data_IF_664379408249
#
_entry.id   IF_664379408249
#
_cell.length_a   1.000
_cell.length_b   1.000
_cell.length_c   1.000
_cell.angle_alpha   90.00
_cell.angle_beta   90.00
_cell.angle_gamma   90.00
#
_symmetry.space_group_name_H-M   'P 1'
#
loop_
_entity.id
_entity.type
_entity.pdbx_description
1 polymer ?
#
# COMPACT_ATOMS: atom_id res chain seq x y z
N UNK A 1 60.70 -15.53 24.45
CA UNK A 1 60.90 -15.35 23.31
C UNK A 1 60.83 -14.76 22.10
N UNK A 2 61.25 -13.78 21.34
CA UNK A 2 60.76 -13.32 19.78
C UNK A 2 59.86 -12.01 19.94
N UNK A 3 60.41 -11.11 20.77
CA UNK A 3 60.48 -9.88 19.68
C UNK A 3 59.82 -9.92 18.31
N UNK A 4 59.73 -9.19 17.69
CA UNK A 4 59.54 -7.70 17.37
C UNK A 4 58.22 -7.51 16.31
N UNK A 5 57.07 -6.37 16.49
CA UNK A 5 57.70 -4.92 16.51
C UNK A 5 58.20 -4.43 15.25
N UNK A 6 57.12 -3.58 14.23
CA UNK A 6 57.41 -2.39 13.66
C UNK A 6 55.70 -1.73 12.98
N UNK A 7 55.06 -0.42 12.25
CA UNK A 7 56.70 0.97 13.43
C UNK A 7 54.94 2.09 12.95
N UNK A 8 55.15 2.89 14.27
CA UNK A 8 54.71 4.19 13.95
C UNK A 8 55.91 4.86 14.60
N UNK A 9 55.87 6.09 13.86
CA UNK A 9 56.70 7.87 14.54
C UNK A 9 56.51 8.78 13.54
N UNK A 10 56.57 9.70 14.43
CA UNK A 10 56.25 11.17 13.80
C UNK A 10 58.17 11.17 13.48
N UNK A 11 58.55 13.11 13.07
CA UNK A 11 59.22 13.37 12.98
C UNK A 11 59.35 14.68 12.95
N UNK A 12 60.46 15.67 14.45
CA UNK A 12 60.42 16.64 14.79
C UNK A 12 61.80 17.01 14.29
N UNK A 13 61.34 18.40 14.13
CA UNK A 13 62.75 19.08 13.19
C UNK A 13 64.40 18.95 14.57
N UNK A 14 65.43 19.47 13.41
CA UNK A 14 66.47 20.34 13.60
C UNK A 14 67.51 20.92 12.22
N UNK A 15 67.99 22.13 12.19
CA UNK A 15 68.01 22.74 11.60
C UNK A 15 69.53 23.18 11.19
N UNK A 16 69.60 23.33 9.68
CA UNK A 16 71.49 23.52 8.99
C UNK A 16 70.79 24.57 7.81
N UNK A 17 71.36 25.43 7.49
CA UNK A 17 72.31 26.57 7.58
C UNK A 17 72.20 28.21 7.04
N UNK A 18 73.00 29.20 7.94
CA UNK A 18 73.89 30.49 7.47
C UNK A 18 73.33 31.03 6.97
N UNK A 19 72.92 32.82 7.22
CA UNK A 19 73.38 33.94 7.11
C UNK A 19 72.02 35.07 6.41
N UNK A 20 71.89 35.99 6.86
CA UNK A 20 70.97 36.90 6.72
C UNK A 20 70.18 37.64 7.76
N UNK A 21 70.98 38.89 8.15
CA UNK A 21 70.69 39.81 9.35
C UNK A 21 69.89 40.83 8.13
N UNK A 22 68.78 41.13 8.79
CA UNK A 22 68.16 42.66 8.24
C UNK A 22 66.58 42.99 9.20
N UNK A 23 66.58 43.82 10.28
CA UNK A 23 65.42 44.68 10.25
C UNK A 23 63.82 44.35 10.56
N UNK A 24 63.31 44.60 11.75
CA UNK A 24 61.90 45.00 12.00
C UNK A 24 61.52 46.23 11.40
N UNK A 25 60.80 45.97 10.71
CA UNK A 25 59.56 47.35 10.76
C UNK A 25 58.27 46.77 11.03
N UNK A 26 57.30 47.04 12.19
CA UNK A 26 56.06 46.72 12.07
C UNK A 26 55.19 47.28 11.09
N UNK A 27 54.74 46.32 10.13
CA UNK A 27 53.01 46.61 9.16
C UNK A 27 52.09 46.44 10.23
N UNK A 28 51.28 47.30 10.33
CA UNK A 28 49.90 47.35 10.73
C UNK A 28 48.82 46.88 10.08
N UNK A 29 48.37 45.56 10.55
CA UNK A 29 47.44 44.82 9.36
C UNK A 29 45.86 45.62 10.11
N UNK A 30 44.77 46.11 10.50
CA UNK A 30 43.89 46.51 10.75
C UNK A 30 43.21 45.32 10.75
N UNK A 31 42.73 44.24 11.35
CA UNK A 31 42.31 43.49 11.44
C UNK A 31 40.89 44.07 11.77
N UNK A 32 39.66 44.45 10.85
CA UNK A 32 38.57 45.40 10.59
C UNK A 32 37.45 44.32 11.68
N UNK A 33 37.07 44.38 12.74
CA UNK A 33 35.93 43.64 13.37
C UNK A 33 34.72 43.96 13.19
N UNK A 34 33.80 42.86 12.58
CA UNK A 34 32.72 42.95 11.98
C UNK A 34 31.96 42.72 13.19
N UNK A 35 30.86 43.89 13.49
CA UNK A 35 29.66 43.89 14.52
C UNK A 35 29.12 42.91 14.18
N UNK A 36 28.17 42.21 15.52
CA UNK A 36 27.12 41.30 15.07
C UNK A 36 25.95 41.63 14.86
N UNK A 37 25.68 42.68 14.17
CA UNK A 37 24.71 43.52 13.58
C UNK A 37 25.49 43.39 11.91
N UNK A 38 26.06 43.66 11.71
CA UNK A 38 26.97 43.45 10.26
C UNK A 38 26.77 42.10 9.45
N UNK A 39 26.94 40.73 10.43
CA UNK A 39 26.86 39.59 9.98
C UNK A 39 25.58 39.17 9.89
N UNK A 40 24.48 39.94 11.01
CA UNK A 40 23.20 39.44 10.97
C UNK A 40 22.19 40.10 9.24
N UNK A 41 22.76 41.54 8.75
CA UNK A 41 22.61 42.18 8.13
C UNK A 41 23.48 41.53 6.80
N UNK A 42 24.15 40.70 6.62
CA UNK A 42 25.04 40.37 6.04
C UNK A 42 23.95 38.63 5.30
N UNK A 43 23.52 38.10 6.73
CA UNK A 43 22.91 36.82 6.43
C UNK A 43 21.20 37.01 6.19
N UNK A 44 20.80 37.89 6.47
CA UNK A 44 19.43 38.51 6.02
C UNK A 44 19.42 39.18 4.85
N UNK A 45 20.69 39.60 4.16
CA UNK A 45 20.76 39.84 2.87
C UNK A 45 20.72 38.63 2.18
N UNK A 46 21.52 37.52 2.66
CA UNK A 46 21.75 36.52 1.24
C UNK A 46 20.45 35.83 1.57
N UNK A 47 19.58 35.50 2.56
CA UNK A 47 18.19 35.12 2.44
C UNK A 47 17.57 36.06 1.62
N UNK A 48 17.04 37.22 1.51
CA UNK A 48 16.35 37.78 1.05
C UNK A 48 17.18 37.93 -0.49
N UNK A 49 18.35 37.74 -0.64
CA UNK A 49 18.33 37.53 -2.40
C UNK A 49 18.04 35.89 -2.77
N UNK A 50 18.65 35.08 -1.86
CA UNK A 50 18.08 33.26 -2.49
C UNK A 50 16.77 33.42 -2.68
N UNK A 51 15.79 34.29 -1.56
CA UNK A 51 14.20 33.80 -2.07
C UNK A 51 14.27 34.90 -2.98
N UNK A 52 14.42 35.75 -3.31
CA UNK A 52 13.85 36.41 -4.50
C UNK A 52 14.78 35.95 -6.02
N UNK A 53 15.42 35.12 -6.07
CA UNK A 53 16.41 34.29 -6.72
C UNK A 53 15.54 32.67 -7.05
N UNK A 54 14.76 32.56 -6.20
CA UNK A 54 13.53 31.27 -6.09
C UNK A 54 12.00 31.69 -6.87
N UNK A 55 12.06 32.74 -6.18
CA UNK A 55 10.36 33.94 -7.17
C UNK A 55 10.86 33.98 -8.65
N UNK A 56 12.05 34.45 -8.96
CA UNK A 56 12.34 34.53 -10.23
C UNK A 56 12.92 33.34 -11.34
N UNK A 57 12.67 32.27 -10.67
CA UNK A 57 13.25 31.31 -10.54
C UNK A 57 11.81 30.30 -11.22
N UNK A 58 11.05 30.27 -10.68
CA UNK A 58 9.41 29.87 -10.51
C UNK A 58 8.73 30.89 -11.24
N UNK A 59 8.83 32.04 -11.40
CA UNK A 59 8.34 32.64 -12.07
C UNK A 59 8.72 32.65 -14.03
N UNK A 60 9.87 32.60 -14.23
CA UNK A 60 10.35 32.36 -15.20
C UNK A 60 10.21 30.77 -15.77
N UNK A 61 9.77 30.06 -15.06
CA UNK A 61 9.07 28.52 -15.33
C UNK A 61 7.75 28.01 -15.50
N UNK A 62 7.04 29.11 -15.19
CA UNK A 62 5.40 29.92 -15.14
C UNK A 62 5.40 30.27 -16.93
N UNK A 63 6.26 31.42 -16.61
CA UNK A 63 5.79 32.07 -18.00
C UNK A 63 6.62 31.59 -19.42
N UNK A 64 7.40 30.64 -19.13
CA UNK A 64 7.85 29.54 -20.40
C UNK A 64 7.04 28.52 -20.40
N UNK A 65 5.98 27.97 -20.26
CA UNK A 65 4.82 27.17 -19.79
C UNK A 65 3.52 28.00 -20.69
N UNK A 66 3.53 29.62 -20.47
CA UNK A 66 2.09 30.09 -21.12
C UNK A 66 1.95 31.14 -22.20
N UNK A 67 3.32 30.39 -23.43
CA UNK A 67 3.46 31.00 -24.56
C UNK A 67 3.73 29.93 -25.71
N UNK A 68 2.79 29.80 -26.93
CA UNK A 68 3.14 28.94 -28.21
C UNK A 68 2.57 27.50 -27.99
N UNK A 69 1.49 27.14 -28.02
CA UNK A 69 0.99 26.15 -28.53
C UNK A 69 -0.51 26.92 -29.47
N UNK A 70 -0.16 28.00 -30.79
CA UNK A 70 -1.36 28.24 -31.98
C UNK A 70 -1.83 27.51 -33.25
N UNK A 71 -2.71 26.77 -32.52
CA UNK A 71 -3.42 26.02 -34.08
C UNK A 71 -3.32 26.48 -35.20
N UNK A 72 -3.07 25.97 -36.28
CA UNK A 72 -4.21 26.60 -37.50
C UNK A 72 -5.02 25.57 -37.93
N UNK A 73 -6.32 26.76 -38.15
CA UNK A 73 -7.80 26.26 -38.31
C UNK A 73 -7.46 25.09 -40.16
N UNK A 74 -7.65 24.07 -39.70
CA UNK A 74 -8.23 23.47 -41.41
C UNK A 74 -9.02 22.23 -41.07
N UNK A 75 -10.10 22.19 -41.24
CA UNK A 75 -11.05 20.97 -41.48
C UNK A 75 -11.25 20.00 -39.81
N UNK A 76 -12.38 20.69 -38.89
CA UNK A 76 -13.31 20.14 -38.41
C UNK A 76 -14.24 19.59 -39.99
N UNK A 77 -14.17 18.11 -39.49
CA UNK A 77 -14.88 17.12 -40.11
C UNK A 77 -14.82 15.88 -39.03
N UNK A 78 -15.96 15.91 -38.48
CA UNK A 78 -16.24 15.34 -37.68
C UNK A 78 -15.76 13.71 -37.45
N UNK A 79 -15.12 13.98 -36.26
CA UNK A 79 -14.78 12.75 -34.77
C UNK A 79 -15.71 13.35 -33.64
N UNK A 80 -17.01 13.48 -34.00
CA UNK A 80 -17.93 13.70 -32.77
C UNK A 80 -18.15 12.62 -32.36
N UNK A 81 -17.27 11.68 -31.75
CA UNK A 81 -17.46 10.70 -30.68
C UNK A 81 -17.88 11.52 -29.49
N UNK A 82 -19.25 11.48 -29.16
CA UNK A 82 -19.61 11.77 -28.03
C UNK A 82 -19.17 11.32 -26.94
N UNK A 83 -18.12 12.05 -26.39
CA UNK A 83 -16.96 11.35 -25.22
C UNK A 83 -18.46 10.94 -24.00
N UNK A 84 -18.87 9.86 -23.92
CA UNK A 84 -20.10 9.67 -22.78
C UNK A 84 -19.27 9.36 -21.36
N UNK A 85 -19.92 10.23 -20.88
CA UNK A 85 -19.39 10.97 -19.61
C UNK A 85 -19.41 9.73 -18.70
N UNK A 86 -18.62 9.02 -18.10
CA UNK A 86 -18.47 7.72 -17.30
C UNK A 86 -19.24 8.53 -16.39
N UNK A 87 -20.25 7.60 -15.87
CA UNK A 87 -21.19 7.52 -14.52
C UNK A 87 -20.05 7.74 -13.19
N UNK A 88 -20.38 8.40 -12.12
CA UNK A 88 -19.58 8.97 -11.45
C UNK A 88 -19.06 8.07 -10.31
N UNK A 89 -20.26 6.68 -10.17
CA UNK A 89 -20.00 5.66 -9.17
C UNK A 89 -18.51 4.94 -9.54
N UNK A 90 -18.52 5.12 -10.66
CA UNK A 90 -16.83 4.46 -11.36
C UNK A 90 -15.78 4.79 -10.80
N UNK A 91 -15.92 6.27 -9.81
CA UNK A 91 -14.78 6.78 -8.76
C UNK A 91 -14.78 6.25 -7.80
N UNK A 92 -16.17 5.42 -7.50
CA UNK A 92 -15.59 4.46 -6.38
C UNK A 92 -16.29 2.75 -6.43
N UNK A 93 -16.20 2.22 -7.73
CA UNK A 93 -16.70 0.78 -8.29
C UNK A 93 -15.79 0.51 -9.21
N UNK A 94 -15.40 -0.87 -8.83
CA UNK A 94 -14.61 -1.36 -9.97
C UNK A 94 -15.22 -2.96 -10.26
N UNK A 95 -15.97 -3.09 -11.66
CA UNK A 95 -16.08 -4.21 -11.84
C UNK A 95 -14.98 -5.50 -11.94
N UNK A 96 -14.07 -6.34 -11.37
CA UNK A 96 -12.72 -6.97 -11.36
C UNK A 96 -13.06 -7.88 -12.48
N UNK A 97 -13.86 -8.77 -11.69
CA UNK A 97 -14.67 -9.47 -13.07
C UNK A 97 -14.12 -9.21 -14.47
N UNK A 98 -14.95 -7.94 -14.97
CA UNK A 98 -14.75 -7.10 -16.30
C UNK A 98 -13.02 -6.71 -16.46
N UNK A 99 -12.05 -6.82 -15.95
CA UNK A 99 -10.67 -6.48 -15.55
C UNK A 99 -9.93 -6.95 -16.25
N UNK A 100 -8.84 -6.86 -16.91
CA UNK A 100 -7.67 -7.78 -17.58
C UNK A 100 -7.45 -8.83 -16.99
N UNK A 101 -7.23 -9.82 -17.27
CA UNK A 101 -6.29 -10.74 -16.70
C UNK A 101 -5.43 -11.00 -16.90
N UNK A 102 -4.53 -11.23 -16.50
CA UNK A 102 -3.20 -11.69 -16.89
C UNK A 102 -2.23 -13.33 -16.53
N UNK A 103 -2.64 -13.98 -17.28
CA UNK A 103 -2.51 -15.50 -17.43
C UNK A 103 -0.84 -15.80 -17.71
N UNK A 104 -0.39 -16.54 -16.14
CA UNK A 104 0.43 -17.72 -16.33
C UNK A 104 0.61 -18.87 -16.31
N UNK A 105 1.78 -19.90 -16.87
CA UNK A 105 1.67 -21.04 -16.63
C UNK A 105 0.80 -21.46 -15.57
N UNK A 106 1.49 -20.98 -14.37
CA UNK A 106 0.73 -21.29 -12.79
C UNK A 106 -0.22 -20.51 -12.17
N UNK A 107 -0.96 -19.67 -13.01
CA UNK A 107 -2.07 -19.08 -12.23
C UNK A 107 -1.95 -17.74 -12.87
N UNK A 108 -3.37 -17.05 -12.20
CA UNK A 108 -3.10 -15.90 -13.00
C UNK A 108 -3.62 -14.38 -11.90
N UNK A 109 -3.26 -13.27 -12.42
CA UNK A 109 -3.52 -12.13 -11.71
C UNK A 109 -5.00 -11.08 -12.02
N UNK A 110 -5.23 -10.48 -11.36
CA UNK A 110 -6.32 -9.26 -12.19
C UNK A 110 -5.87 -8.37 -11.34
N UNK A 111 -6.44 -7.01 -11.79
CA UNK A 111 -6.26 -5.42 -10.82
C UNK A 111 -7.39 -4.71 -10.87
N UNK A 112 -7.78 -4.14 -9.85
CA UNK A 112 -8.76 -3.06 -9.66
C UNK A 112 -7.28 -1.49 -8.86
N UNK A 113 -6.71 -1.25 -10.39
CA UNK A 113 -5.60 -0.35 -9.63
C UNK A 113 -5.58 0.78 -10.67
N UNK A 114 -4.32 1.97 -10.91
CA UNK A 114 -3.88 2.88 -11.56
C UNK A 114 -2.96 2.29 -11.79
N UNK A 115 -3.15 3.14 -13.51
CA UNK A 115 -1.87 2.58 -14.86
C UNK A 115 -1.62 4.07 -15.25
N UNK A 116 -0.24 3.76 -15.43
CA UNK A 116 -0.17 5.31 -15.93
C UNK A 116 0.03 5.62 -17.44
N UNK A 117 -0.47 4.79 -18.18
CA UNK A 117 -0.64 4.71 -19.50
C UNK A 117 -2.13 4.39 -19.88
N UNK A 118 -2.52 5.14 -20.69
CA UNK A 118 -4.47 5.30 -21.09
C UNK A 118 -4.98 3.86 -21.32
N UNK A 119 -3.94 3.72 -22.15
CA UNK A 119 -3.60 2.60 -23.46
C UNK A 119 -4.03 1.40 -22.27
N UNK A 120 -3.57 0.63 -21.15
CA UNK A 120 -4.10 -0.38 -20.77
C UNK A 120 -5.05 -0.47 -20.10
N UNK A 121 -5.88 0.27 -19.41
CA UNK A 121 -7.44 0.39 -19.41
C UNK A 121 -8.50 -0.41 -20.63
N UNK A 122 -9.03 -1.70 -20.01
CA UNK A 122 -10.18 -1.63 -20.87
C UNK A 122 -11.11 -1.35 -21.06
N UNK A 123 -11.57 -0.74 -19.81
CA UNK A 123 -13.06 0.85 -20.27
C UNK A 123 -12.56 2.03 -19.37
N UNK A 124 -13.51 3.25 -19.90
CA UNK A 124 -13.64 4.44 -19.08
C UNK A 124 -13.96 4.28 -17.70
N UNK A 125 -14.81 2.86 -17.27
CA UNK A 125 -14.99 2.85 -16.45
C UNK A 125 -14.23 2.22 -15.42
N UNK A 126 -13.23 1.58 -16.16
CA UNK A 126 -12.02 1.11 -14.96
C UNK A 126 -10.60 2.05 -15.21
N UNK A 127 -10.72 2.79 -15.88
CA UNK A 127 -10.06 4.27 -15.90
C UNK A 127 -10.21 5.14 -14.71
N UNK A 128 -11.66 5.26 -14.94
CA UNK A 128 -12.40 6.51 -13.38
C UNK A 128 -12.15 5.48 -12.64
N UNK A 129 -12.05 4.45 -12.19
CA UNK A 129 -11.60 3.89 -10.82
C UNK A 129 -10.26 4.27 -10.65
N UNK A 130 -9.30 3.84 -11.55
CA UNK A 130 -7.98 4.01 -11.22
C UNK A 130 -7.30 5.42 -11.36
N UNK A 131 -7.96 6.17 -12.26
CA UNK A 131 -8.09 7.83 -11.85
C UNK A 131 -8.31 8.46 -10.39
N UNK A 132 -9.47 7.87 -9.71
CA UNK A 132 -9.79 8.53 -8.47
C UNK A 132 -8.77 8.08 -7.44
N UNK A 133 -8.15 6.64 -7.49
CA UNK A 133 -7.37 6.10 -6.28
C UNK A 133 -5.88 6.88 -6.32
N UNK A 134 -5.87 7.07 -7.63
CA UNK A 134 -4.47 7.75 -8.14
C UNK A 134 -4.45 9.65 -6.98
N UNK A 135 -5.76 9.86 -7.94
CA UNK A 135 -5.84 11.54 -7.57
C UNK A 135 -6.61 12.18 -6.56
N UNK A 136 -6.93 11.01 -5.31
CA UNK A 136 -6.88 10.97 -3.78
C UNK A 136 -5.92 10.51 -3.28
N UNK A 137 -4.69 10.09 -3.78
CA UNK A 137 -3.30 9.77 -3.07
C UNK A 137 -3.77 8.90 -2.22
N UNK A 138 -4.71 7.68 -2.32
CA UNK A 138 -5.22 6.29 -1.59
C UNK A 138 -4.60 5.92 -0.92
N UNK A 139 -3.19 5.61 -1.45
CA UNK A 139 -2.26 4.65 -0.90
C UNK A 139 -3.19 2.89 -0.66
N UNK A 140 -4.31 2.69 -2.03
CA UNK A 140 -4.71 1.54 -1.65
C UNK A 140 -4.74 0.82 -3.43
N UNK A 141 -4.34 0.01 -3.45
CA UNK A 141 -4.46 -0.92 -5.17
C UNK A 141 -5.02 -2.29 -4.63
N UNK A 142 -5.59 -2.94 -5.55
CA UNK A 142 -6.02 -4.28 -5.31
C UNK A 142 -5.98 -5.20 -6.24
N UNK A 143 -4.75 -6.34 -5.93
CA UNK A 143 -5.00 -6.94 -7.02
C UNK A 143 -5.28 -8.73 -6.40
N UNK A 144 -6.31 -9.52 -7.43
CA UNK A 144 -6.32 -10.76 -7.22
C UNK A 144 -5.33 -11.41 -7.78
N UNK A 145 -4.67 -12.56 -6.79
CA UNK A 145 -3.83 -13.40 -7.26
C UNK A 145 -4.15 -14.96 -7.04
N UNK A 146 -4.57 -16.10 -8.31
CA UNK A 146 -4.73 -17.14 -8.22
C UNK A 146 -3.18 -18.22 -8.91
N UNK A 147 -3.16 -19.44 -7.84
CA UNK A 147 -2.06 -20.35 -7.74
C UNK A 147 -2.62 -21.39 -7.92
N UNK A 148 -2.22 -22.52 -9.04
CA UNK A 148 -2.66 -23.88 -9.53
C UNK A 148 -2.29 -24.58 -7.95
N UNK A 149 -2.75 -25.44 -7.78
CA UNK A 149 -1.75 -26.53 -7.24
C UNK A 149 -0.68 -26.35 -7.84
N UNK A 150 0.19 -26.76 -6.87
CA UNK A 150 1.98 -26.81 -7.43
C UNK A 150 2.66 -25.58 -7.58
N UNK A 151 1.52 -25.01 -8.06
CA UNK A 151 2.29 -23.48 -8.34
C UNK A 151 2.88 -22.54 -7.40
N UNK A 152 3.48 -21.54 -8.09
CA UNK A 152 4.17 -20.83 -7.09
C UNK A 152 4.40 -18.75 -7.66
N UNK A 153 3.74 -17.84 -6.52
CA UNK A 153 4.23 -16.79 -7.27
C UNK A 153 5.74 -16.94 -7.04
N UNK A 154 6.70 -16.63 -7.77
CA UNK A 154 8.34 -16.50 -8.08
C UNK A 154 8.26 -15.27 -6.87
N UNK A 155 9.77 -15.93 -6.49
CA UNK A 155 10.31 -14.73 -5.22
C UNK A 155 10.66 -13.29 -5.73
N UNK A 156 10.00 -12.30 -4.93
CA UNK A 156 10.08 -11.26 -5.61
C UNK A 156 9.89 -10.34 -4.68
N UNK A 157 10.01 -8.60 -4.65
CA UNK A 157 9.90 -7.59 -3.84
C UNK A 157 8.82 -6.21 -4.24
N UNK A 158 8.65 -5.33 -3.76
CA UNK A 158 7.72 -4.44 -4.19
C UNK A 158 8.53 -3.04 -3.69
N UNK A 159 8.64 -2.05 -4.51
CA UNK A 159 9.24 -0.82 -3.98
C UNK A 159 8.86 0.32 -3.89
N UNK A 160 7.94 0.19 -3.98
CA UNK A 160 6.72 1.41 -3.76
C UNK A 160 5.60 1.43 -2.51
N UNK A 161 5.24 -0.17 -2.93
CA UNK A 161 3.85 -0.26 -1.60
C UNK A 161 4.89 -1.65 -0.52
N UNK A 162 4.14 -1.66 0.42
CA UNK A 162 3.49 -2.68 1.50
C UNK A 162 2.33 -3.99 0.84
N UNK A 163 2.47 -5.08 0.77
CA UNK A 163 1.63 -5.68 0.51
C UNK A 163 0.86 -6.60 2.14
N UNK A 164 -0.80 -6.54 1.65
CA UNK A 164 -1.00 -7.16 2.63
C UNK A 164 -2.42 -7.75 1.87
N UNK A 165 -2.04 -9.31 2.10
CA UNK A 165 -3.12 -10.26 1.51
C UNK A 165 -4.03 -10.80 2.60
N UNK A 166 -4.85 -11.27 1.80
CA UNK A 166 -5.91 -12.20 2.72
C UNK A 166 -6.34 -13.80 1.49
N UNK A 167 -6.08 -14.74 2.45
CA UNK A 167 -6.48 -16.09 1.57
C UNK A 167 -8.19 -15.99 1.64
N UNK A 168 -8.60 -16.88 0.51
CA UNK A 168 -9.88 -17.02 0.51
C UNK A 168 -10.56 -18.42 0.44
N UNK A 169 -9.20 -19.04 -0.27
CA UNK A 169 -9.26 -20.86 -0.90
C UNK A 169 -8.00 -20.92 -0.90
N UNK A 170 -7.51 -22.41 -0.40
CA UNK A 170 -6.06 -23.21 -0.60
C UNK A 170 -5.82 -23.21 0.74
N UNK A 171 -3.95 -23.91 0.45
CA UNK A 171 -3.20 -23.39 1.54
C UNK A 171 -1.89 -23.49 0.57
N UNK A 172 -1.23 -22.44 1.50
CA UNK A 172 0.16 -21.68 1.07
C UNK A 172 0.94 -21.58 1.77
N UNK A 173 2.27 -22.18 1.14
CA UNK A 173 3.92 -22.09 2.17
C UNK A 173 4.31 -20.89 1.59
N UNK A 174 5.03 -19.89 2.44
CA UNK A 174 5.31 -18.79 2.11
C UNK A 174 6.49 -18.62 2.84
N UNK A 175 7.41 -17.89 2.11
CA UNK A 175 8.71 -17.46 2.59
C UNK A 175 9.30 -16.23 2.60
N UNK A 176 9.74 -15.28 3.76
CA UNK A 176 10.49 -14.32 3.52
C UNK A 176 11.33 -14.10 3.95
N UNK A 177 12.19 -13.26 2.98
CA UNK A 177 13.82 -12.59 3.75
C UNK A 177 13.67 -11.20 4.20
N UNK A 178 14.14 -11.34 5.55
CA UNK A 178 14.11 -10.72 6.01
C UNK A 178 15.51 -10.16 6.56
N UNK A 179 16.13 -8.66 6.74
CA UNK A 179 17.44 -7.86 7.03
C UNK A 179 18.46 -9.00 6.65
N UNK A 180 18.18 -9.39 5.06
CA UNK A 180 19.32 -10.91 4.13
C UNK A 180 19.89 -11.63 4.83
N UNK A 181 19.44 -12.21 6.19
CA UNK A 181 19.70 -13.09 6.69
C UNK A 181 18.79 -14.09 7.48
N UNK A 182 17.88 -13.78 7.85
CA UNK A 182 16.42 -14.40 8.27
C UNK A 182 15.07 -14.48 7.56
N UNK A 183 15.27 -16.18 7.17
CA UNK A 183 14.34 -17.18 6.26
C UNK A 183 13.38 -17.19 7.36
N UNK A 184 12.16 -16.68 6.97
CA UNK A 184 11.17 -16.85 7.99
C UNK A 184 10.08 -17.45 7.02
N UNK A 185 9.50 -18.67 7.58
CA UNK A 185 8.30 -19.65 6.58
C UNK A 185 7.36 -20.14 6.93
N UNK A 186 6.31 -20.40 6.31
CA UNK A 186 5.00 -20.70 7.53
C UNK A 186 4.06 -21.42 6.36
N UNK A 187 2.90 -21.85 6.93
CA UNK A 187 1.79 -22.31 6.13
C UNK A 187 0.65 -21.17 6.12
N UNK A 188 -0.05 -20.93 5.57
CA UNK A 188 -1.21 -20.39 5.64
C UNK A 188 -2.49 -20.87 4.50
N UNK A 189 -3.88 -20.56 5.22
CA UNK A 189 -4.91 -21.24 5.12
C UNK A 189 -5.85 -20.37 4.74
N UNK A 190 -7.34 -20.96 4.15
CA UNK A 190 -8.83 -19.41 4.09
C UNK A 190 -8.65 -18.89 5.24
N UNK A 191 -9.27 -17.71 5.20
CA UNK A 191 -9.58 -17.19 6.72
C UNK A 191 -7.97 -16.59 7.10
N UNK A 192 -6.91 -16.21 6.55
CA UNK A 192 -5.74 -15.71 7.12
C UNK A 192 -5.72 -14.62 6.85
N UNK A 193 -4.61 -14.02 7.14
CA UNK A 193 -4.13 -13.05 6.41
C UNK A 193 -2.21 -13.06 6.46
N UNK A 194 -1.75 -12.19 5.43
CA UNK A 194 -0.12 -12.27 4.93
C UNK A 194 -0.38 -10.87 4.98
N UNK A 195 1.19 -10.23 5.60
CA UNK A 195 1.63 -8.86 5.32
C UNK A 195 3.25 -9.08 5.04
N UNK A 196 3.47 -8.48 4.21
CA UNK A 196 5.16 -7.96 3.62
C UNK A 196 5.08 -6.77 3.49
N UNK A 197 6.50 -5.79 4.35
CA UNK A 197 6.85 -4.71 3.95
C UNK A 197 7.54 -4.73 3.03
N UNK A 198 7.30 -3.20 2.54
CA UNK A 198 8.09 -3.08 1.16
C UNK A 198 9.64 -3.26 1.26
N UNK A 199 9.81 -3.20 -0.03
CA UNK A 199 11.31 -4.30 -0.73
C UNK A 199 11.72 -5.65 0.29
N UNK A 200 10.68 -6.14 1.16
CA UNK A 200 10.89 -7.60 1.73
C UNK A 200 10.54 -8.41 0.36
N UNK A 201 11.86 -9.30 0.23
CA UNK A 201 11.97 -10.34 -0.75
C UNK A 201 10.84 -11.78 -0.05
N UNK A 202 9.99 -12.22 -0.92
CA UNK A 202 9.13 -13.07 -0.56
C UNK A 202 8.90 -14.14 -1.34
N UNK A 203 8.43 -15.43 -1.44
CA UNK A 203 7.30 -15.89 -2.65
C UNK A 203 5.81 -16.63 -1.57
N UNK A 204 5.21 -17.81 -2.49
CA UNK A 204 3.71 -17.97 -2.20
C UNK A 204 4.03 -19.06 -2.83
N UNK A 205 3.88 -20.22 -2.34
CA UNK A 205 4.22 -21.20 -2.88
C UNK A 205 2.51 -22.04 -2.64
N UNK A 206 1.85 -23.20 -3.72
CA UNK A 206 0.23 -23.33 -3.41
C UNK A 206 1.37 -25.31 -3.12
N UNK A 207 0.66 -25.00 -1.43
CA UNK A 207 1.04 -26.89 -1.17
C UNK A 207 -0.27 -27.32 -1.20
N UNK A 208 -1.27 -26.73 -1.35
CA UNK A 208 -2.17 -27.40 -1.12
C UNK A 208 -2.93 -28.57 -2.86
N UNK A 209 -3.84 -29.47 -2.22
CA UNK A 209 -4.28 -29.88 -3.84
C UNK A 209 -5.50 -28.93 -4.80
N UNK A 210 -5.48 -27.73 -3.56
CA UNK A 210 -6.76 -26.80 -4.87
C UNK A 210 -6.14 -25.78 -4.95
N UNK A 211 -6.59 -24.44 -6.12
CA UNK A 211 -5.97 -23.55 -6.10
C UNK A 211 -6.14 -22.71 -4.85
N UNK A 212 -5.06 -21.59 -4.59
CA UNK A 212 -4.85 -20.49 -4.14
C UNK A 212 -5.77 -19.47 -4.58
N UNK A 213 -6.27 -19.00 -3.61
CA UNK A 213 -7.22 -17.53 -3.90
C UNK A 213 -6.57 -16.54 -3.35
N UNK A 214 -6.49 -15.52 -3.72
CA UNK A 214 -5.57 -14.31 -2.61
C UNK A 214 -6.10 -13.50 -2.92
N UNK A 215 -6.62 -12.21 -2.20
CA UNK A 215 -6.94 -11.01 -2.11
C UNK A 215 -5.80 -10.66 -1.92
N UNK A 216 -5.01 -9.66 -3.10
CA UNK A 216 -3.90 -8.61 -2.20
C UNK A 216 -4.25 -7.34 -2.13
N UNK A 217 -3.81 -6.31 -1.16
CA UNK A 217 -3.84 -4.92 -1.07
C UNK A 217 -2.63 -4.63 -0.88
N UNK A 218 -2.65 -3.25 -1.54
CA UNK A 218 -0.91 -2.76 -1.88
C UNK A 218 -0.82 -1.58 -1.62
N UNK A 219 -0.39 -0.88 -0.70
CA UNK A 219 0.13 0.33 0.09
C UNK A 219 0.32 1.77 -0.99
N UNK A 220 -0.01 1.43 -1.99
CA UNK A 220 0.32 2.27 -3.61
C UNK A 220 -1.11 2.75 -4.00
N UNK A 221 -1.14 4.27 -4.52
CA UNK A 221 -1.63 5.01 -5.32
C UNK A 221 -1.37 4.98 -6.81
N UNK A 222 -0.24 4.49 -6.90
CA UNK A 222 0.89 4.89 -8.56
C UNK A 222 0.72 3.17 -8.85
N UNK A 223 1.15 3.18 -10.09
CA UNK A 223 1.66 2.25 -11.01
C UNK A 223 2.49 1.14 -9.71
N UNK A 224 1.80 -0.25 -9.41
CA UNK A 224 2.82 -1.08 -7.96
C UNK A 224 4.24 -1.40 -8.84
N UNK A 225 5.29 -1.25 -8.63
CA UNK A 225 6.55 -1.64 -8.95
C UNK A 225 6.75 -2.91 -8.52
N UNK A 226 7.24 -3.77 -9.09
CA UNK A 226 7.77 -5.03 -8.51
C UNK A 226 8.71 -5.54 -9.35
N UNK A 227 9.37 -6.05 -8.96
CA UNK A 227 11.26 -7.50 -9.73
C UNK A 227 11.23 -8.54 -8.80
N UNK A 228 11.30 -9.55 -9.50
CA UNK A 228 11.11 -10.88 -9.50
C UNK A 228 12.55 -11.56 -9.62
N UNK A 229 13.12 -12.35 -8.60
CA UNK A 229 14.56 -12.98 -8.64
C UNK A 229 15.48 -13.21 -10.05
N UNK A 230 14.60 -14.12 -10.67
CA UNK A 230 14.52 -14.48 -12.05
C UNK A 230 15.43 -12.96 -13.27
N UNK A 231 14.27 -11.65 -12.99
CA UNK A 231 14.18 -10.48 -13.54
C UNK A 231 15.65 -10.32 -12.97
N UNK A 232 16.10 -9.98 -11.77
CA UNK A 232 17.45 -9.80 -11.54
C UNK A 232 18.50 -10.76 -12.26
N UNK A 233 18.63 -11.76 -11.97
CA UNK A 233 19.52 -12.97 -12.32
C UNK A 233 19.88 -12.60 -13.82
N UNK A 234 18.86 -12.72 -15.09
CA UNK A 234 19.18 -12.44 -16.01
C UNK A 234 19.34 -10.52 -16.02
N UNK A 235 19.10 -10.13 -15.48
CA UNK A 235 19.56 -8.30 -15.80
C UNK A 235 20.56 -8.46 -15.56
N UNK A 236 21.59 -9.00 -14.85
CA UNK A 236 23.23 -8.86 -14.35
C UNK A 236 24.24 -8.89 -14.83
N UNK A 237 24.89 -8.70 -15.24
CA UNK A 237 26.03 -9.42 -16.47
C UNK A 237 26.45 -10.12 -15.75
N UNK A 238 26.71 -11.43 -16.60
CA UNK A 238 27.24 -12.98 -16.51
C UNK A 238 28.60 -12.82 -15.08
N UNK A 239 29.25 -11.84 -15.81
CA UNK A 239 30.91 -11.98 -15.08
C UNK A 239 30.48 -11.36 -13.72
N UNK A 240 29.60 -10.44 -13.80
CA UNK A 240 29.58 -9.69 -12.27
C UNK A 240 28.53 -10.84 -11.51
N UNK A 241 27.87 -11.32 -12.08
CA UNK A 241 26.79 -12.65 -11.32
C UNK A 241 27.43 -13.96 -10.92
N UNK A 242 28.87 -14.09 -11.76
CA UNK A 242 29.80 -14.91 -11.53
C UNK A 242 30.93 -14.70 -10.14
N UNK A 243 31.05 -13.20 -10.22
CA UNK A 243 31.93 -12.93 -9.46
C UNK A 243 30.94 -12.78 -7.76
N UNK A 244 30.34 -12.29 -7.82
CA UNK A 244 28.75 -11.91 -6.36
C UNK A 244 28.69 -13.92 -5.92
N UNK A 245 27.98 -14.74 -7.24
CA UNK A 245 27.94 -16.18 -6.36
C UNK A 245 28.96 -17.21 -6.22
N UNK A 246 30.13 -17.07 -7.02
CA UNK A 246 30.86 -17.54 -6.70
C UNK A 246 31.06 -18.95 -7.25
N UNK A 247 29.68 -19.39 -8.49
CA UNK A 247 29.86 -21.00 -8.28
C UNK A 247 30.93 -21.60 -8.66
N UNK A 248 30.78 -23.43 -8.70
CA UNK A 248 31.87 -23.96 -9.09
C UNK A 248 31.42 -23.93 -10.67
N UNK A 249 32.46 -24.05 -11.25
CA UNK A 249 32.45 -23.79 -12.84
C UNK A 249 32.42 -22.30 -12.99
N UNK A 250 32.25 -21.17 -12.44
CA UNK A 250 32.68 -19.93 -12.94
C UNK A 250 31.56 -19.57 -13.88
N UNK A 251 32.02 -18.80 -14.53
CA UNK A 251 30.96 -17.80 -15.16
C UNK A 251 30.52 -18.81 -16.56
N UNK A 252 31.31 -20.16 -16.39
CA UNK A 252 30.53 -21.26 -17.04
C UNK A 252 29.14 -21.86 -16.97
N UNK A 253 28.75 -22.03 -15.31
CA UNK A 253 27.58 -22.73 -14.86
C UNK A 253 26.97 -21.11 -15.22
N UNK A 254 26.93 -19.96 -14.76
CA UNK A 254 25.95 -19.08 -14.83
C UNK A 254 25.51 -19.31 -16.42
N UNK A 255 26.54 -19.39 -17.58
CA UNK A 255 25.92 -19.37 -19.18
C UNK A 255 25.07 -20.63 -19.15
N UNK A 256 25.00 -21.19 -18.26
CA UNK A 256 24.06 -22.82 -18.06
C UNK A 256 22.30 -22.19 -18.09
N UNK A 257 22.21 -21.43 -17.43
CA UNK A 257 20.87 -20.63 -16.98
C UNK A 257 20.54 -20.25 -18.70
N UNK A 258 19.41 -20.29 -18.35
CA UNK A 258 18.26 -20.11 -19.65
C UNK A 258 16.62 -19.18 -19.28
N UNK A 259 16.71 -17.98 -19.26
CA UNK A 259 15.85 -17.46 -19.43
C UNK A 259 14.38 -17.73 -19.86
N UNK A 260 13.70 -18.24 -19.06
CA UNK A 260 12.11 -18.75 -20.05
C UNK A 260 11.18 -17.74 -20.51
N UNK A 261 10.92 -18.41 -21.92
CA UNK A 261 9.98 -17.60 -22.93
C UNK A 261 8.64 -17.23 -22.30
N UNK A 262 8.10 -17.86 -21.00
CA UNK A 262 7.08 -17.73 -20.67
C UNK A 262 6.93 -16.83 -19.58
N UNK A 263 6.19 -15.97 -19.04
CA UNK A 263 6.33 -14.64 -17.86
C UNK A 263 6.72 -15.93 -16.86
N UNK A 264 7.27 -15.69 -15.96
CA UNK A 264 7.48 -16.64 -14.91
C UNK A 264 6.84 -16.14 -13.42
N UNK A 265 6.45 -14.99 -13.42
CA UNK A 265 5.70 -14.35 -12.00
C UNK A 265 5.30 -15.23 -11.36
N UNK A 266 4.13 -16.22 -11.58
CA UNK A 266 3.54 -16.99 -11.54
C UNK A 266 3.39 -18.40 -12.07
N UNK A 267 5.04 -19.54 -11.68
CA UNK A 267 5.34 -20.30 -12.31
C UNK A 267 4.42 -21.60 -11.98
N UNK A 268 4.25 -22.47 -12.90
CA UNK A 268 4.55 -24.36 -12.43
C UNK A 268 4.82 -24.96 -13.92
N UNK A 269 6.04 -25.03 -13.51
CA UNK A 269 6.80 -25.92 -14.58
C UNK A 269 6.47 -27.63 -14.92
N UNK A 270 6.13 -27.70 -16.51
CA UNK A 270 5.33 -29.15 -16.60
C UNK A 270 6.56 -30.43 -16.12
N UNK A 271 7.75 -30.06 -15.56
CA UNK A 271 8.26 -31.11 -15.43
C UNK A 271 9.06 -30.73 -14.05
N UNK A 272 8.10 -30.26 -13.49
CA UNK A 272 8.23 -29.85 -11.78
C UNK A 272 8.54 -31.17 -10.93
N UNK A 273 8.32 -32.29 -10.85
CA UNK A 273 8.38 -33.95 -10.36
C UNK A 273 10.38 -34.15 -10.53
N UNK A 274 10.55 -33.78 -11.98
CA UNK A 274 12.01 -34.09 -12.23
C UNK A 274 13.15 -32.42 -11.32
N UNK A 275 12.57 -31.40 -11.51
CA UNK A 275 13.23 -29.96 -10.72
C UNK A 275 13.26 -30.20 -9.57
N UNK A 276 12.41 -30.56 -8.56
CA UNK A 276 11.95 -30.36 -6.84
C UNK A 276 11.81 -31.78 -6.30
N UNK A 277 13.14 -32.87 -5.97
CA UNK A 277 13.26 -33.70 -5.81
C UNK A 277 13.00 -34.15 -3.91
N UNK A 278 13.46 -33.14 -3.16
CA UNK A 278 13.53 -33.13 -1.64
C UNK A 278 12.96 -31.46 -1.11
N UNK A 279 11.92 -30.94 -1.08
CA UNK A 279 11.10 -29.65 -0.92
C UNK A 279 10.81 -30.36 0.78
N UNK A 280 11.14 -29.27 1.19
CA UNK A 280 10.94 -29.32 2.97
C UNK A 280 10.17 -28.05 3.13
N UNK A 281 9.04 -28.06 3.53
CA UNK A 281 7.81 -26.88 3.88
C UNK A 281 7.99 -26.56 5.79
N UNK A 282 8.75 -26.67 6.03
CA UNK A 282 9.15 -26.52 7.74
C UNK A 282 8.25 -24.86 8.04
N UNK A 283 8.11 -24.92 9.10
CA UNK A 283 7.56 -23.59 9.64
C UNK A 283 8.37 -23.20 10.69
N UNK A 284 8.97 -21.97 10.31
CA UNK A 284 9.59 -21.07 11.41
C UNK A 284 9.13 -20.86 12.80
N UNK A 285 9.86 -20.73 13.96
CA UNK A 285 8.82 -20.14 15.09
C UNK A 285 8.16 -19.01 15.16
N UNK A 286 6.99 -19.07 15.78
CA UNK A 286 5.96 -18.11 15.98
C UNK A 286 6.41 -16.74 16.25
N UNK A 287 6.97 -16.49 16.85
CA UNK A 287 8.10 -15.20 17.54
C UNK A 287 8.48 -14.65 16.12
N UNK A 288 9.17 -15.21 15.10
CA UNK A 288 9.23 -14.85 13.53
C UNK A 288 7.94 -14.59 12.64
N UNK A 289 7.09 -16.15 12.66
CA UNK A 289 5.97 -16.20 11.90
C UNK A 289 4.84 -14.97 12.11
N UNK A 290 4.41 -14.59 13.17
CA UNK A 290 3.43 -13.88 13.37
C UNK A 290 3.97 -12.15 13.52
N UNK A 291 5.03 -11.81 12.64
CA UNK A 291 4.76 -10.42 12.15
C UNK A 291 4.59 -10.64 10.52
N UNK A 292 4.60 -11.24 10.14
CA UNK A 292 4.35 -11.78 8.75
C UNK A 292 2.43 -12.46 8.68
N UNK A 293 2.30 -12.78 9.72
CA UNK A 293 1.25 -13.44 9.66
C UNK A 293 -0.07 -13.03 10.38
N UNK A 294 -1.39 -13.03 10.16
CA UNK A 294 -2.28 -13.18 11.64
C UNK A 294 -3.54 -13.99 11.46
N UNK A 295 -4.03 -14.78 11.83
CA UNK A 295 -5.54 -15.48 12.10
C UNK A 295 -6.68 -14.71 12.30
N UNK A 296 -6.50 -13.73 11.16
CA UNK A 296 -8.21 -13.01 11.04
C UNK A 296 -9.42 -13.82 11.56
N UNK A 297 -9.61 -15.35 10.72
CA UNK A 297 -10.41 -15.88 11.25
C UNK A 297 -10.66 -16.25 12.24
N UNK A 298 -9.79 -16.65 13.31
CA UNK A 298 -9.70 -17.11 14.41
C UNK A 298 -9.82 -15.79 15.25
N UNK A 299 -9.44 -14.21 15.07
CA UNK A 299 -9.60 -13.29 15.59
C UNK A 299 -10.76 -13.39 16.59
N UNK A 300 -10.79 -12.31 17.75
CA UNK A 300 -12.08 -11.61 18.03
C UNK A 300 -12.81 -11.55 17.41
N UNK A 301 -14.50 -11.92 16.65
CA UNK A 301 -15.58 -11.07 16.41
C UNK A 301 -15.99 -10.04 17.46
N UNK A 302 -16.28 -8.81 16.75
CA UNK A 302 -17.17 -7.74 17.13
C UNK A 302 -18.68 -7.97 16.37
N UNK A 303 -19.70 -8.45 17.47
CA UNK A 303 -20.46 -8.99 17.01
C UNK A 303 -21.96 -7.55 16.95
N UNK A 304 -22.46 -7.30 16.10
CA UNK A 304 -23.34 -6.57 16.00
C UNK A 304 -25.05 -6.83 15.27
N UNK A 305 -26.12 -6.36 15.91
CA UNK A 305 -27.11 -6.92 15.38
C UNK A 305 -27.69 -7.31 14.11
N UNK A 306 -26.83 -6.70 13.47
CA UNK A 306 -27.03 -6.54 12.14
C UNK A 306 -25.68 -7.60 11.10
N UNK A 307 -24.78 -7.85 12.32
CA UNK A 307 -23.12 -7.99 11.65
C UNK A 307 -22.51 -8.58 12.40
N UNK A 308 -21.01 -8.84 11.45
CA UNK A 308 -19.74 -9.31 12.24
C UNK A 308 -18.89 -8.64 11.51
N UNK A 309 -18.05 -8.09 12.62
CA UNK A 309 -16.29 -7.45 12.05
C UNK A 309 -15.77 -8.59 12.44
N UNK A 310 -14.17 -8.99 11.80
CA UNK A 310 -13.37 -9.08 12.67
C UNK A 310 -11.89 -8.23 12.32
N UNK A 311 -11.19 -7.90 13.04
CA UNK A 311 -9.89 -7.03 12.29
C UNK A 311 -8.43 -7.11 12.67
N UNK A 312 -7.33 -7.20 11.64
CA UNK A 312 -6.46 -7.66 11.57
C UNK A 312 -5.67 -6.09 11.14
N UNK A 313 -5.12 -5.16 12.49
CA UNK A 313 -4.75 -3.86 12.32
C UNK A 313 -3.45 -3.92 13.55
N UNK A 314 -3.19 -2.16 13.74
CA UNK A 314 -2.68 -2.44 14.96
C UNK A 314 -3.44 -1.70 16.27
N UNK A 315 -3.26 -2.15 17.16
CA UNK A 315 -4.03 -2.09 18.34
C UNK A 315 -3.30 -1.13 19.50
N UNK A 316 -3.49 0.58 19.81
CA UNK A 316 -2.95 0.76 20.89
C UNK A 316 -3.03 0.31 21.98
N UNK A 317 -3.62 0.26 22.29
CA UNK A 317 -4.05 -0.75 23.75
C UNK A 317 -4.78 -2.67 23.59
N UNK A 318 -3.45 -3.23 23.41
CA UNK A 318 -3.71 -4.71 22.90
C UNK A 318 -3.60 -5.41 24.24
N UNK A 319 -4.79 -4.91 25.40
CA UNK A 319 -5.03 -5.77 26.35
C UNK A 319 -5.58 -7.19 26.42
N UNK A 320 -6.60 -7.09 25.52
CA UNK A 320 -7.07 -8.44 24.94
C UNK A 320 -6.92 -9.55 23.75
N UNK A 321 -5.48 -8.68 23.27
CA UNK A 321 -5.01 -9.52 22.31
C UNK A 321 -3.73 -10.65 22.99
N UNK A 322 -3.94 -12.02 22.18
CA UNK A 322 -2.86 -12.83 22.63
C UNK A 322 -1.34 -12.60 22.45
N UNK A 323 -0.81 -13.26 22.98
CA UNK A 323 0.91 -12.55 22.75
C UNK A 323 1.05 -12.85 21.42
N UNK A 324 0.61 -13.70 20.57
CA UNK A 324 1.13 -13.93 18.76
C UNK A 324 0.64 -12.72 18.21
N UNK A 325 -0.72 -11.92 18.37
CA UNK A 325 -1.91 -10.92 17.91
C UNK A 325 -0.73 -9.63 17.86
N UNK A 326 -0.37 -9.33 19.43
CA UNK A 326 0.85 -8.32 19.82
C UNK A 326 1.82 -8.49 18.86
N UNK A 327 2.15 -9.06 18.12
CA UNK A 327 3.92 -9.57 17.69
C UNK A 327 3.08 -8.83 16.23
N UNK A 328 2.22 -9.14 15.72
CA UNK A 328 1.29 -8.67 14.60
C UNK A 328 1.00 -7.23 14.12
N UNK A 329 0.00 -7.20 15.52
CA UNK A 329 -0.03 -5.47 15.83
C UNK A 329 1.32 -4.65 15.49
N UNK A 330 2.35 -4.95 16.54
CA UNK A 330 2.98 -4.20 17.03
C UNK A 330 4.54 -3.47 15.55
N UNK A 331 4.37 -5.20 14.93
CA UNK A 331 5.13 -5.23 13.88
C UNK A 331 4.43 -4.09 12.66
N UNK A 332 3.01 -4.25 12.38
CA UNK A 332 2.47 -3.27 11.47
C UNK A 332 2.77 -2.33 11.70
N UNK A 333 2.84 -1.57 12.80
CA UNK A 333 2.71 -0.15 13.59
C UNK A 333 4.16 0.26 13.52
N UNK A 334 5.02 -0.29 13.15
CA UNK A 334 7.09 -0.33 12.85
C UNK A 334 6.91 0.40 11.26
N UNK A 335 6.17 -0.03 10.58
CA UNK A 335 6.27 0.47 9.36
C UNK A 335 5.46 1.06 8.99
N UNK A 336 5.62 2.42 7.79
CA UNK A 336 5.10 3.10 7.44
C UNK A 336 4.23 2.80 6.46
N UNK A 337 2.77 3.61 6.16
CA UNK A 337 1.89 3.32 4.85
C UNK A 337 1.23 1.95 5.05
N UNK A 338 0.93 1.06 6.11
CA UNK A 338 0.41 0.23 6.19
C UNK A 338 -1.16 -0.25 6.50
N UNK A 339 -1.67 -1.03 6.52
CA UNK A 339 -2.96 -1.01 6.47
C UNK A 339 -3.92 -2.19 7.30
N UNK A 340 -4.81 -1.48 7.89
CA UNK A 340 -5.67 -2.13 8.77
C UNK A 340 -6.40 -3.56 7.80
N UNK A 341 -6.98 -4.64 8.04
CA UNK A 341 -7.50 -5.02 7.32
C UNK A 341 -8.65 -5.92 8.18
N UNK A 342 -9.73 -5.89 7.51
CA UNK A 342 -11.47 -6.68 7.65
C UNK A 342 -11.63 -7.49 6.95
N UNK A 343 -12.14 -8.14 7.83
CA UNK A 343 -14.26 -9.24 7.38
C UNK A 343 -15.21 -7.79 7.43
N UNK A 344 -15.92 -7.68 7.00
CA UNK A 344 -17.00 -7.47 6.92
C UNK A 344 -18.48 -8.13 6.83
N UNK A 345 -18.99 -8.84 7.64
CA UNK A 345 -20.30 -9.73 7.56
C UNK A 345 -21.66 -8.64 7.82
N UNK A 346 -22.48 -9.05 6.73
CA UNK A 346 -23.20 -7.96 7.05
C UNK A 346 -24.97 -8.85 6.84
N UNK A 347 -25.51 -9.44 7.48
CA UNK A 347 -27.12 -10.24 7.62
C UNK A 347 -27.63 -9.96 6.71
N UNK A 348 -28.50 -11.03 5.69
CA UNK A 348 -29.48 -10.60 4.93
C UNK A 348 -30.72 -9.42 5.85
N UNK A 349 -30.86 -8.16 4.76
CA UNK A 349 -31.35 -7.37 5.04
C UNK A 349 -30.69 -6.25 6.15
N UNK A 350 -29.65 -6.48 6.63
CA UNK A 350 -28.58 -5.67 7.62
C UNK A 350 -28.19 -4.63 6.61
N UNK A 351 -27.99 -3.66 7.33
CA UNK A 351 -27.10 -2.25 7.27
C UNK A 351 -26.15 -2.00 8.07
N UNK A 352 -24.89 -1.91 7.43
CA UNK A 352 -23.91 -1.09 7.81
C UNK A 352 -24.26 0.96 7.68
N UNK A 353 -24.48 1.07 8.67
CA UNK A 353 -24.90 2.33 8.60
C UNK A 353 -24.37 3.49 8.28
N UNK A 354 -24.66 4.75 7.79
CA UNK A 354 -24.59 5.54 7.25
C UNK A 354 -23.56 6.10 8.00
N UNK A 355 -21.73 6.47 7.72
CA UNK A 355 -20.74 6.62 8.34
C UNK A 355 -19.63 6.90 7.23
N UNK A 356 -18.32 7.73 8.17
CA UNK A 356 -17.07 7.42 7.17
C UNK A 356 -16.33 7.24 8.46
N UNK A 357 -14.76 7.69 7.55
CA UNK A 357 -13.78 7.20 8.32
C UNK A 357 -12.86 8.83 8.59
N UNK A 358 -12.13 8.65 9.76
CA UNK A 358 -11.22 10.15 10.10
C UNK A 358 -9.86 10.04 9.66
N UNK A 359 -9.63 8.43 9.51
CA UNK A 359 -8.03 8.47 9.46
C UNK A 359 -7.69 7.65 8.30
N UNK A 360 -8.74 6.78 7.64
CA UNK A 360 -7.97 6.38 6.63
C UNK A 360 -9.12 6.21 5.28
N UNK A 361 -8.79 5.93 4.35
CA UNK A 361 -9.69 5.51 3.36
C UNK A 361 -10.03 4.39 3.36
N UNK A 362 -10.87 3.52 2.76
CA UNK A 362 -11.52 2.45 2.39
C UNK A 362 -11.51 1.93 1.13
N UNK A 363 -11.05 0.59 1.07
CA UNK A 363 -11.41 -0.54 -0.14
C UNK A 363 -12.13 -2.14 0.42
N UNK A 364 -13.07 -2.49 -0.68
CA UNK A 364 -13.24 -3.30 -0.10
C UNK A 364 -13.66 -4.57 -1.60
N UNK A 365 -13.63 -6.08 -1.06
CA UNK A 365 -14.16 -6.81 -2.01
C UNK A 365 -15.10 -7.76 -1.87
N UNK A 366 -16.19 -7.64 -2.34
CA UNK A 366 -17.17 -8.51 -2.29
C UNK A 366 -16.78 -10.16 -2.57
N UNK A 367 -16.73 -10.88 -1.41
CA UNK A 367 -16.72 -12.49 -1.52
C UNK A 367 -17.88 -13.30 -1.00
N UNK A 368 -19.08 -12.70 -0.69
CA UNK A 368 -20.69 -13.44 -1.07
C UNK A 368 -21.67 -12.65 -0.99
N UNK A 369 -22.94 -12.26 -1.60
CA UNK A 369 -24.06 -11.72 -1.71
C UNK A 369 -23.99 -10.34 -2.49
N UNK A 370 -24.83 -9.81 -2.37
CA UNK A 370 -25.27 -8.58 -2.90
C UNK A 370 -25.52 -7.29 -2.37
N UNK A 371 -25.39 -6.65 -2.26
CA UNK A 371 -25.78 -4.75 -1.66
C UNK A 371 -25.99 -3.96 -2.29
N UNK A 372 -26.90 -3.18 -1.95
CA UNK A 372 -26.71 -1.58 -2.60
C UNK A 372 -25.66 -0.71 -1.42
N UNK A 373 -25.09 -0.06 -2.04
CA UNK A 373 -24.33 1.16 -1.48
C UNK A 373 -24.39 2.51 -1.95
N UNK A 374 -24.57 3.51 -0.80
CA UNK A 374 -24.64 5.06 -1.07
C UNK A 374 -23.86 5.31 -0.79
N UNK A 375 -23.62 6.56 -1.44
CA UNK A 375 -22.43 7.54 -0.96
C UNK A 375 -23.27 9.21 -0.88
N UNK A 376 -22.89 9.75 -0.20
CA UNK A 376 -23.58 10.83 0.02
C UNK A 376 -22.84 12.32 0.40
N UNK A 377 -22.60 13.67 -0.22
CA UNK A 377 -21.97 14.43 -1.15
C UNK A 377 -22.35 15.67 -0.81
N UNK A 378 -22.39 16.62 -1.06
CA UNK A 378 -22.94 17.90 -1.21
C UNK A 378 -23.07 18.41 -2.59
N UNK A 379 -23.90 16.92 -3.78
CA UNK A 379 -24.41 17.47 -4.68
C UNK A 379 -25.20 16.55 -4.87
N UNK A 380 -25.68 15.38 -3.81
CA UNK A 380 -26.73 14.54 -3.45
C UNK A 380 -26.55 13.07 -2.96
N UNK A 381 -26.87 12.08 -3.40
CA UNK A 381 -26.89 10.42 -2.91
C UNK A 381 -25.99 10.08 -4.47
N UNK A 382 -25.24 9.08 -4.58
CA UNK A 382 -25.08 8.10 -5.77
C UNK A 382 -25.23 6.67 -4.74
N UNK A 383 -25.96 5.97 -5.61
CA UNK A 383 -26.49 4.91 -4.99
C UNK A 383 -26.36 3.78 -6.55
N UNK A 384 -25.46 2.90 -5.90
CA UNK A 384 -24.84 1.38 -7.29
C UNK A 384 -25.25 0.02 -6.33
N UNK A 385 -25.45 -0.89 -7.00
CA UNK A 385 -25.33 -2.22 -6.13
C UNK A 385 -24.29 -2.74 -6.68
N UNK A 386 -23.71 -3.59 -5.61
CA UNK A 386 -22.41 -4.53 -5.75
C UNK A 386 -22.56 -6.09 -5.44
N UNK A 387 -21.64 -6.71 -6.48
CA UNK A 387 -21.89 -7.95 -6.62
C UNK A 387 -20.38 -8.53 -6.05
N UNK A 388 -20.56 -10.41 -6.24
CA UNK A 388 -19.69 -10.84 -5.80
C UNK A 388 -18.07 -10.53 -7.16
N UNK A 389 -16.91 -10.37 -6.39
CA UNK A 389 -15.91 -10.32 -7.02
C UNK A 389 -16.16 -8.22 -7.39
N UNK A 390 -16.66 -7.72 -7.12
CA UNK A 390 -16.52 -6.11 -7.05
C UNK A 390 -15.72 -5.54 -6.37
N UNK A 391 -14.92 -4.09 -6.69
CA UNK A 391 -14.26 -3.72 -5.73
C UNK A 391 -15.09 -2.27 -5.49
N UNK A 392 -14.74 -2.18 -4.41
CA UNK A 392 -15.70 -0.85 -3.69
C UNK A 392 -14.40 0.01 -3.62
N UNK A 393 -14.55 1.78 -3.37
CA UNK A 393 -12.84 2.33 -2.43
C UNK A 393 -14.05 3.32 -2.40
N UNK A 394 -13.70 4.21 -0.70
CA UNK A 394 -14.56 5.13 -0.15
C UNK A 394 -13.02 6.40 0.52
N UNK A 395 -12.91 7.22 -0.12
CA UNK A 395 -12.18 8.50 -0.08
C UNK A 395 -12.39 8.37 1.60
N UNK A 396 -11.13 8.93 2.60
CA UNK A 396 -11.39 9.42 4.05
C UNK A 396 -12.05 10.65 3.75
N UNK A 397 -13.20 10.30 4.71
CA UNK A 397 -14.52 11.66 5.35
C UNK A 397 -15.39 11.11 4.35
N UNK A 398 -15.58 10.29 3.15
CA UNK A 398 -16.93 9.99 2.83
C UNK A 398 -17.54 8.90 3.03
N UNK A 399 -18.93 10.34 3.65
CA UNK A 399 -20.28 9.76 3.87
C UNK A 399 -20.71 8.56 3.09
N UNK A 400 -20.72 7.40 3.30
CA UNK A 400 -21.12 6.18 2.66
C UNK A 400 -21.68 5.42 3.70
N UNK A 401 -23.02 4.19 2.85
CA UNK A 401 -23.88 3.31 3.67
C UNK A 401 -23.24 1.98 2.48
N UNK A 402 -23.76 0.47 3.48
CA UNK A 402 -23.60 -0.44 2.51
C UNK A 402 -24.85 -1.46 3.16
N UNK A 403 -25.96 -1.83 2.49
CA UNK A 403 -27.14 -2.32 2.63
C UNK A 403 -27.14 -3.74 2.03
N UNK A 404 -27.58 -4.89 2.77
CA UNK A 404 -27.21 -6.04 2.06
C UNK A 404 -28.67 -6.16 1.29
N UNK A 405 -28.79 -6.74 -0.06
CA UNK A 405 -30.03 -6.43 -0.83
C UNK A 405 -29.91 -8.11 -1.52
N UNK A 406 -29.25 -9.08 -1.11
CA UNK A 406 -29.54 -10.44 -1.01
C UNK A 406 -30.15 -11.29 0.04
N UNK A 407 -30.88 -12.43 -0.28
CA UNK A 407 -31.25 -13.45 0.20
C UNK A 407 -29.98 -14.26 1.25
N UNK A 408 -28.90 -14.05 1.08
CA UNK A 408 -27.74 -14.47 0.99
C UNK A 408 -26.57 -13.48 2.05
N UNK A 409 -26.33 -13.86 3.22
CA UNK A 409 -25.52 -13.11 4.10
C UNK A 409 -24.06 -12.15 3.02
N UNK A 410 -24.15 -10.79 3.28
CA UNK A 410 -23.04 -9.93 2.07
C UNK A 410 -21.51 -10.28 3.27
N UNK A 411 -20.36 -10.73 2.34
CA UNK A 411 -19.47 -10.98 3.08
C UNK A 411 -18.33 -10.12 2.28
N UNK A 412 -17.17 -8.89 2.88
CA UNK A 412 -16.62 -8.15 2.13
C UNK A 412 -15.06 -8.83 2.81
N UNK A 413 -14.58 -8.74 2.14
CA UNK A 413 -12.77 -7.98 2.61
C UNK A 413 -12.32 -6.77 2.19
N UNK A 414 -12.13 -6.09 3.18
CA UNK A 414 -11.67 -4.70 3.69
C UNK A 414 -10.27 -4.33 4.00
N UNK A 415 -9.72 -3.26 3.40
CA UNK A 415 -8.54 -2.71 3.89
C UNK A 415 -8.66 -1.32 4.13
N UNK A 416 -7.88 -0.76 4.83
CA UNK A 416 -7.72 0.69 5.46
C UNK A 416 -6.44 1.33 5.46
N UNK A 417 -6.35 2.34 4.96
CA UNK A 417 -5.05 2.87 4.34
C UNK A 417 -4.86 3.81 5.78
N UNK A 418 -4.64 3.03 7.01
CA UNK A 418 -3.81 3.12 8.25
C UNK A 418 -3.33 2.68 8.89
N UNK A 419 -1.77 2.95 9.64
CA UNK A 419 -0.71 2.08 10.33
C UNK A 419 -1.20 2.33 11.86
N UNK A 420 -2.34 3.32 12.36
CA UNK A 420 -2.92 3.52 13.04
C UNK A 420 -4.53 2.45 13.92
N UNK A 421 -4.72 2.51 14.48
CA UNK A 421 -5.96 2.00 14.94
C UNK A 421 -6.87 2.67 14.28
N UNK A 422 -8.07 1.99 13.54
CA UNK A 422 -9.22 2.78 12.76
C UNK A 422 -9.83 3.75 13.76
N UNK A 423 -10.56 4.87 12.67
CA UNK A 423 -11.24 5.60 13.63
C UNK A 423 -12.57 6.04 12.58
N UNK A 424 -14.01 5.12 12.90
CA UNK A 424 -15.11 6.14 12.24
C UNK A 424 -15.87 6.50 13.30
N UNK A 425 -16.93 7.32 12.79
CA UNK A 425 -18.61 7.94 13.10
C UNK A 425 -18.76 7.62 12.20
N UNK A 426 -20.12 7.07 13.13
CA UNK A 426 -21.61 6.49 12.50
C UNK A 426 -22.70 7.83 12.87
N UNK A 427 -23.71 7.60 11.97
CA UNK A 427 -24.68 8.50 12.04
C UNK A 427 -25.73 8.30 13.46
N UNK A 428 -26.05 7.56 13.92
CA UNK A 428 -26.23 7.68 15.09
C UNK A 428 -25.42 8.66 15.80
N UNK A 429 -24.19 7.65 16.30
CA UNK A 429 -23.43 8.82 17.25
C UNK A 429 -23.50 10.37 17.04
N UNK A 430 -23.42 10.85 15.86
CA UNK A 430 -23.07 12.09 15.58
C UNK A 430 -24.41 12.39 15.58
N UNK A 431 -25.25 12.37 15.50
CA UNK A 431 -27.01 13.02 15.70
C UNK A 431 -26.97 12.78 17.16
N UNK A 432 -26.58 11.64 18.07
CA UNK A 432 -26.77 11.87 19.79
C UNK A 432 -25.57 12.46 20.08
N UNK A 433 -24.65 12.97 20.12
CA UNK A 433 -23.77 13.72 20.52
C UNK A 433 -24.09 15.21 20.34
N UNK A 434 -25.08 15.65 19.01
CA UNK A 434 -25.23 16.54 18.89
C UNK A 434 -26.54 17.50 19.84
N UNK A 435 -26.75 18.83 20.24
CA UNK A 435 -27.35 19.14 21.42
C UNK A 435 -28.77 19.41 20.52
N UNK A 436 -29.86 18.48 21.39
CA UNK A 436 -31.33 18.28 20.21
C UNK A 436 -31.76 20.03 19.93
N UNK A 437 -31.06 21.10 20.68
CA UNK A 437 -31.46 22.23 20.14
C UNK A 437 -30.56 23.04 19.00
N UNK A 438 -29.31 22.72 19.03
CA UNK A 438 -29.03 22.26 17.69
C UNK A 438 -30.25 21.76 16.25
N UNK A 439 -30.44 20.53 16.38
CA UNK A 439 -30.72 19.80 15.78
C UNK A 439 -32.53 20.78 15.60
N UNK A 440 -32.93 20.77 16.40
CA UNK A 440 -34.44 21.65 16.33
C UNK A 440 -33.92 22.76 15.07
N UNK A 441 -32.87 23.96 15.44
CA UNK A 441 -32.59 24.49 14.20
C UNK A 441 -32.56 24.05 12.81
N UNK A 442 -31.87 23.30 13.40
CA UNK A 442 -31.59 22.63 11.56
C UNK A 442 -32.30 21.99 10.47
N UNK A 443 -33.04 21.46 11.41
CA UNK A 443 -34.21 20.59 10.61
C UNK A 443 -35.56 21.30 11.23
N UNK A 444 -35.98 22.10 11.54
CA UNK A 444 -37.14 22.92 11.98
C UNK A 444 -38.03 22.14 12.93
N UNK A 445 -37.84 20.93 13.57
CA UNK A 445 -38.44 20.34 14.41
C UNK A 445 -38.46 20.39 15.65
N UNK A 446 -39.60 20.29 16.51
CA UNK A 446 -39.38 20.76 17.56
C UNK A 446 -38.72 19.86 18.56
N UNK A 447 -38.10 20.76 19.62
CA UNK A 447 -36.70 19.93 20.64
C UNK A 447 -37.09 18.40 21.09
N UNK A 448 -38.28 18.51 21.42
CA UNK A 448 -38.54 17.34 21.86
C UNK A 448 -39.24 16.25 21.27
N UNK A 449 -39.36 16.23 19.97
CA UNK A 449 -39.19 15.17 19.27
C UNK A 449 -37.99 14.23 18.46
N UNK A 450 -36.72 15.09 19.06
CA UNK A 450 -35.34 14.22 18.85
C UNK A 450 -34.99 12.91 19.82
N UNK A 451 -35.62 12.98 21.25
CA UNK A 451 -36.21 12.68 22.11
C UNK A 451 -36.91 10.97 21.56
N UNK A 452 -37.69 10.88 20.25
CA UNK A 452 -38.06 9.57 19.93
C UNK A 452 -36.95 9.04 19.05
N UNK A 453 -35.48 9.75 19.01
CA UNK A 453 -34.80 8.97 18.17
C UNK A 453 -34.21 7.92 19.17
N UNK A 454 -34.13 6.47 19.09
CA UNK A 454 -33.40 5.40 20.80
C UNK A 454 -31.84 5.80 20.43
N UNK A 455 -31.95 5.91 21.81
CA UNK A 455 -30.31 5.77 22.24
C UNK A 455 -30.25 4.00 22.93
N UNK A 456 -29.54 3.57 22.00
CA UNK A 456 -29.30 2.12 22.12
C UNK A 456 -27.74 1.98 23.32
N UNK A 457 -28.03 1.17 24.02
CA UNK A 457 -26.64 0.40 24.61
C UNK A 457 -25.66 -0.43 24.14
N UNK A 458 -25.56 -0.89 23.02
CA UNK A 458 -25.41 -2.05 22.34
C UNK A 458 -25.48 -0.66 21.02
N UNK A 459 -23.90 -1.58 19.93
CA UNK A 459 -23.74 -0.39 19.03
C UNK A 459 -24.07 -0.99 17.90
N UNK A 460 -24.85 0.18 17.14
CA UNK A 460 -25.59 -0.62 16.20
C UNK A 460 -24.88 -0.09 14.33
N UNK A 461 -23.26 -0.46 14.88
CA UNK A 461 -22.85 -0.03 13.52
C UNK A 461 -23.27 -0.72 12.36
N UNK A 462 -23.54 -2.12 12.06
CA UNK A 462 -24.25 -2.78 11.15
C UNK A 462 -25.83 -3.04 12.44
N UNK A 463 -26.92 -2.83 12.06
CA UNK A 463 -28.06 -2.80 12.29
C UNK A 463 -29.30 -3.57 11.34
N UNK A 464 -30.64 -4.30 11.97
CA UNK A 464 -31.46 -5.11 11.62
C UNK A 464 -32.68 -3.90 11.37
N UNK A 465 -33.54 -3.72 10.26
CA UNK A 465 -34.69 -2.87 10.48
C UNK A 465 -35.74 -2.85 11.63
#
# INVERSE_FOLDING_TARGET
>A
MDNLAFEMHEGATQHVSFVGKMNTIPRMEEKRQWSLLSVFLACLLACTVTTAVGVLILSLVYINNTQLHSEPELRATTIAILQKAVDPKFQFLNHLPKSKVFEFPGGAIQWARYRNNIKDYLSIEEEAFGRSLNSQRSQMTLGTLRIKSNGLRAPHWHFDANEHGYLVQGTAWIGVVDDGHVVTTYNVTAGQVIFFPKNTLHWIKNVGNEDCFFLLFFSTHDELQTLDVDDVFFSTPEDIASRSLKPEGGINFIRTFHKQKEDQGVNLPHNLAELVTNASYTQSPDNLVWRYFYDLKGSKEYRFPGGIIQLAQYWKNGSELSKNEKIFSTFLNQHQNTLALSTLKIYNNGLRQPHFHFNANEMGYVISGCAKVGIINTQGTTEFDIHIGDVIFFPIGTQHYIKSACDEDLLLILAFSTGDQLQTLDMDDYLQATADHILAQLFFKKQSEFKKIPKFKEDQAINLP
#
